data_IF_258883240604
#
_entry.id   IF_258883240604
#
_cell.length_a   1.000
_cell.length_b   1.000
_cell.length_c   1.000
_cell.angle_alpha   90.00
_cell.angle_beta   90.00
_cell.angle_gamma   90.00
#
_symmetry.space_group_name_H-M   'P 1'
#
loop_
_entity.id
_entity.type
_entity.pdbx_description
1 polymer ?
#
# COMPACT_ATOMS: atom_id res chain seq x y z
N UNK A 1 2.85 -22.13 -3.11
CA UNK A 1 3.88 -21.45 -2.85
C UNK A 1 3.25 -20.18 -2.09
N UNK A 2 3.79 -20.24 -1.08
CA UNK A 2 3.10 -18.78 -0.08
C UNK A 2 3.93 -17.31 -0.41
N UNK A 3 3.65 -16.94 -0.22
CA UNK A 3 4.61 -15.61 -1.01
C UNK A 3 5.48 -14.89 0.26
N UNK A 4 6.51 -14.79 -0.08
CA UNK A 4 7.22 -14.56 1.33
C UNK A 4 8.02 -15.67 1.63
N UNK A 5 7.65 -16.66 1.11
CA UNK A 5 8.47 -18.12 1.37
C UNK A 5 10.04 -18.04 0.96
N UNK A 6 10.29 -17.33 -0.06
CA UNK A 6 11.25 -17.47 -0.86
C UNK A 6 12.52 -17.50 -0.16
N UNK A 7 13.80 -17.39 0.20
CA UNK A 7 14.49 -16.85 0.79
C UNK A 7 15.42 -15.92 -0.20
N UNK A 8 15.63 -14.54 0.72
CA UNK A 8 15.61 -13.19 0.06
C UNK A 8 17.70 -13.94 -0.73
N UNK A 9 17.99 -13.55 -1.65
CA UNK A 9 19.03 -14.07 -2.72
C UNK A 9 20.48 -12.71 -1.74
N UNK A 10 19.76 -11.78 -1.82
CA UNK A 10 20.43 -11.07 -0.89
C UNK A 10 20.61 -10.86 0.54
N UNK A 11 20.24 -11.62 1.10
CA UNK A 11 20.07 -12.38 2.66
C UNK A 11 19.49 -11.03 3.43
N UNK A 12 19.97 -11.13 4.82
CA UNK A 12 19.03 -10.26 6.46
C UNK A 12 19.45 -8.75 6.03
N UNK A 13 20.47 -8.55 5.10
CA UNK A 13 20.29 -7.25 4.55
C UNK A 13 19.89 -6.54 3.32
N UNK A 14 18.98 -7.01 2.67
CA UNK A 14 18.85 -6.37 1.01
C UNK A 14 18.22 -5.33 1.10
N UNK A 15 18.72 -4.56 -0.06
CA UNK A 15 18.78 -3.40 -0.11
C UNK A 15 18.04 -3.52 -1.57
N UNK A 16 17.28 -4.19 -2.38
CA UNK A 16 16.67 -3.92 -3.01
C UNK A 16 14.91 -3.56 -3.13
N UNK A 17 14.91 -2.56 -3.44
CA UNK A 17 13.30 -2.26 -3.33
C UNK A 17 12.44 -1.76 -4.09
N UNK A 18 12.81 -3.65 -5.68
CA UNK A 18 12.10 -3.52 -6.58
C UNK A 18 10.53 -4.23 -5.66
N UNK A 19 9.38 -3.22 -6.31
CA UNK A 19 8.45 -4.09 -5.79
C UNK A 19 8.01 -5.32 -5.91
N UNK A 20 8.33 -5.99 -7.24
CA UNK A 20 8.39 -7.68 -7.32
C UNK A 20 9.52 -8.18 -6.44
N UNK A 21 10.46 -7.73 -6.27
CA UNK A 21 11.21 -8.40 -5.24
C UNK A 21 11.03 -8.33 -3.80
N UNK A 22 10.22 -6.84 -3.24
CA UNK A 22 9.46 -7.25 -2.03
C UNK A 22 8.39 -8.47 -1.46
N UNK A 23 7.75 -8.29 -2.65
CA UNK A 23 6.43 -8.91 -3.16
C UNK A 23 7.20 -10.54 -2.49
N UNK A 24 7.67 -11.24 -3.46
CA UNK A 24 8.26 -12.10 -3.74
C UNK A 24 9.09 -12.55 -2.76
N UNK A 25 9.93 -12.00 -1.86
CA UNK A 25 10.90 -12.40 -0.95
C UNK A 25 10.93 -11.84 0.22
N UNK A 26 9.60 -10.78 0.43
CA UNK A 26 9.69 -10.48 1.78
C UNK A 26 8.51 -9.44 2.42
N UNK A 27 7.34 -10.38 1.89
CA UNK A 27 6.28 -10.00 2.55
C UNK A 27 5.92 -11.13 3.87
N UNK A 28 6.43 -11.94 4.16
CA UNK A 28 6.30 -12.02 5.67
C UNK A 28 7.23 -11.82 6.67
N UNK A 29 8.23 -11.27 6.53
CA UNK A 29 9.20 -10.82 7.07
C UNK A 29 10.24 -9.35 6.97
N UNK A 30 8.99 -8.11 5.94
CA UNK A 30 9.63 -7.07 5.69
C UNK A 30 8.59 -6.55 7.34
N UNK A 31 9.84 -6.30 7.90
CA UNK A 31 9.81 -4.86 9.00
C UNK A 31 8.77 -3.86 8.94
N UNK A 32 8.19 -3.17 9.03
CA UNK A 32 8.24 -2.31 9.32
C UNK A 32 8.93 -0.86 8.59
N UNK A 33 9.00 -0.64 7.33
CA UNK A 33 10.06 0.28 6.93
C UNK A 33 10.33 1.56 7.52
N UNK A 34 11.00 2.30 7.82
CA UNK A 34 11.17 3.67 8.49
C UNK A 34 10.18 4.33 7.77
N UNK A 35 9.88 4.89 8.84
CA UNK A 35 8.56 6.28 8.61
C UNK A 35 8.98 7.40 7.62
N UNK A 36 8.04 7.77 7.09
CA UNK A 36 8.32 8.73 6.23
C UNK A 36 9.20 10.16 6.70
N UNK A 37 8.92 10.18 7.98
CA UNK A 37 10.15 11.25 8.57
C UNK A 37 11.08 11.09 8.86
N UNK A 38 11.30 9.99 9.22
CA UNK A 38 12.85 9.04 8.97
C UNK A 38 13.50 9.21 8.35
N UNK A 39 12.79 8.91 6.76
CA UNK A 39 13.26 8.60 5.66
C UNK A 39 13.44 10.22 4.92
N UNK A 40 12.73 11.33 5.18
CA UNK A 40 13.36 12.85 5.15
C UNK A 40 14.19 13.04 5.96
N UNK A 41 14.29 12.67 6.96
CA UNK A 41 15.38 13.04 8.11
C UNK A 41 16.77 12.64 7.61
N UNK A 42 17.05 11.35 6.76
CA UNK A 42 17.74 10.98 6.37
C UNK A 42 18.45 11.22 4.54
N UNK A 43 17.34 11.63 3.93
CA UNK A 43 17.41 12.14 2.73
C UNK A 43 16.59 12.91 2.12
N UNK A 44 16.81 13.94 2.68
CA UNK A 44 16.23 15.28 2.55
C UNK A 44 15.73 15.44 1.52
N UNK A 45 14.07 15.28 0.57
CA UNK A 45 13.84 15.75 -0.61
C UNK A 45 13.93 14.57 -1.24
N UNK A 46 13.69 13.28 -0.61
CA UNK A 46 13.19 12.16 -0.95
C UNK A 46 11.77 12.51 -1.04
N UNK A 47 10.72 11.79 -2.17
CA UNK A 47 9.33 12.21 -2.04
C UNK A 47 8.71 11.05 -2.32
N UNK A 48 9.54 9.98 -2.92
CA UNK A 48 8.75 8.58 -3.27
C UNK A 48 8.87 7.55 -1.65
N UNK A 49 8.10 6.51 -1.49
CA UNK A 49 7.83 5.94 -0.86
C UNK A 49 7.04 4.91 -0.89
N UNK A 50 7.10 3.47 -0.10
CA UNK A 50 6.60 2.19 -0.62
C UNK A 50 5.22 2.61 0.00
N UNK A 51 3.88 1.79 -0.41
CA UNK A 51 3.28 1.57 0.71
C UNK A 51 2.60 0.23 -0.02
N UNK A 52 2.08 -0.44 1.27
CA UNK A 52 1.26 -1.72 0.71
C UNK A 52 -0.32 -1.33 1.43
N UNK A 53 -1.10 -2.71 0.53
CA UNK A 53 -2.32 -2.00 0.71
C UNK A 53 -2.94 -3.61 0.56
N UNK A 54 -4.04 -3.93 1.06
CA UNK A 54 -4.53 -5.74 0.70
C UNK A 54 -6.13 -5.21 0.74
N UNK A 55 -6.48 -5.82 -0.15
CA UNK A 55 -8.15 -5.82 -0.76
C UNK A 55 -8.66 -7.58 -1.11
N UNK A 56 -9.68 -7.59 -1.20
CA UNK A 56 -10.45 -8.87 -1.70
C UNK A 56 -10.13 -9.20 -3.30
N UNK A 57 -10.23 -9.84 -3.91
CA UNK A 57 -9.98 -11.10 -5.38
C UNK A 57 -10.84 -9.65 -6.28
N UNK A 58 -12.06 -9.35 -6.23
CA UNK A 58 -13.01 -8.85 -6.43
C UNK A 58 -12.08 -6.94 -7.15
N UNK A 59 -12.03 -6.07 -5.64
CA UNK A 59 -11.35 -4.96 -6.12
C UNK A 59 -9.95 -5.27 -6.48
N UNK A 60 -9.29 -6.10 -6.36
CA UNK A 60 -8.10 -6.20 -6.90
C UNK A 60 -8.10 -6.24 -8.69
N UNK A 61 -8.86 -7.09 -9.27
CA UNK A 61 -9.37 -7.34 -10.24
C UNK A 61 -10.02 -5.71 -11.07
N UNK A 62 -10.71 -5.10 -10.35
CA UNK A 62 -11.03 -3.69 -10.49
C UNK A 62 -10.20 -2.68 -10.19
N UNK A 63 -9.14 -2.68 -9.77
CA UNK A 63 -7.58 -2.15 -9.13
C UNK A 63 -7.40 -2.47 -11.03
N UNK A 64 -6.73 -3.57 -11.45
CA UNK A 64 -6.37 -3.58 -12.40
C UNK A 64 -6.67 -3.14 -14.09
N UNK A 65 -7.92 -3.29 -13.75
CA UNK A 65 -9.33 -2.56 -14.89
C UNK A 65 -8.72 -1.59 -15.12
N UNK A 66 -9.15 -0.20 -13.51
CA UNK A 66 -8.89 0.98 -13.66
C UNK A 66 -8.36 1.93 -12.57
N UNK A 67 -7.26 1.41 -12.09
CA UNK A 67 -6.78 2.31 -11.07
C UNK A 67 -7.42 2.08 -9.77
N UNK A 68 -7.00 2.37 -8.74
CA UNK A 68 -6.86 2.55 -7.14
C UNK A 68 -8.59 3.54 -7.34
N UNK A 69 -9.37 2.82 -6.48
CA UNK A 69 -10.44 3.94 -6.27
C UNK A 69 -10.63 4.73 -4.89
N UNK A 70 -10.73 6.24 -4.73
CA UNK A 70 -10.75 6.78 -3.58
C UNK A 70 -11.79 6.48 -2.59
N UNK A 71 -11.76 5.58 -1.41
CA UNK A 71 -12.55 5.55 -0.52
C UNK A 71 -12.94 6.70 0.19
N UNK A 72 -14.19 7.24 0.09
CA UNK A 72 -15.32 7.84 0.70
C UNK A 72 -16.07 7.63 1.36
N UNK A 73 -16.54 6.67 2.18
CA UNK A 73 -16.75 6.06 3.14
C UNK A 73 -16.29 6.49 4.64
N UNK A 74 -17.30 7.11 5.33
CA UNK A 74 -16.94 8.09 7.01
C UNK A 74 -16.38 6.80 7.57
N UNK A 75 -17.10 5.91 7.68
CA UNK A 75 -16.66 4.91 8.69
C UNK A 75 -15.52 4.31 8.73
N UNK A 76 -15.23 4.54 7.18
CA UNK A 76 -14.01 3.53 6.93
C UNK A 76 -12.64 4.34 6.79
N UNK A 77 -12.73 5.52 6.21
CA UNK A 77 -11.60 6.71 6.39
C UNK A 77 -10.92 7.67 7.25
N UNK A 78 -10.30 6.99 8.24
CA UNK A 78 -10.26 7.60 9.35
C UNK A 78 -8.91 8.73 9.20
N UNK A 79 -8.18 8.83 8.06
CA UNK A 79 -7.86 9.82 7.55
C UNK A 79 -8.05 10.87 6.90
N UNK A 80 -9.23 10.66 6.70
CA UNK A 80 -10.09 10.87 5.48
C UNK A 80 -9.93 10.44 3.97
N UNK A 81 -11.12 11.28 3.48
CA UNK A 81 -11.14 10.61 2.09
C UNK A 81 -9.75 9.99 1.06
N UNK A 82 -9.44 9.21 0.49
CA UNK A 82 -8.21 8.81 -0.38
C UNK A 82 -7.87 7.46 -0.68
N UNK A 83 -6.45 6.86 -1.19
CA UNK A 83 -6.32 5.51 -0.93
C UNK A 83 -5.63 5.38 0.04
N UNK A 84 -5.55 4.45 0.98
CA UNK A 84 -4.82 3.67 2.01
C UNK A 84 -3.68 2.77 1.64
N UNK A 85 -2.46 2.92 2.48
CA UNK A 85 -2.12 2.32 2.62
C UNK A 85 -1.00 1.92 3.98
N UNK A 86 -0.51 1.08 4.22
CA UNK A 86 0.87 0.52 5.58
C UNK A 86 1.78 0.61 5.29
N UNK A 87 2.61 0.24 5.82
CA UNK A 87 4.54 0.02 6.10
C UNK A 87 4.50 -0.98 5.98
N UNK A 88 3.86 -2.07 6.05
CA UNK A 88 4.46 -3.38 5.91
C UNK A 88 2.64 -4.06 5.23
N UNK A 89 3.21 -5.33 4.48
CA UNK A 89 1.99 -6.59 4.39
C UNK A 89 1.44 -7.02 5.74
N UNK A 90 2.31 -7.36 6.38
CA UNK A 90 1.76 -7.71 8.16
C UNK A 90 0.98 -6.33 9.01
N UNK A 91 1.08 -5.26 8.69
CA UNK A 91 0.24 -4.20 9.32
C UNK A 91 -1.54 -4.02 8.63
N UNK A 92 -1.03 -4.77 7.03
CA UNK A 92 -2.35 -4.67 6.68
C UNK A 92 -3.67 -6.26 7.02
N UNK A 93 -2.96 -7.16 7.52
CA UNK A 93 -3.34 -8.32 8.10
C UNK A 93 -5.22 -8.23 8.92
N UNK A 94 -4.22 -7.36 9.88
CA UNK A 94 -5.30 -6.91 10.88
C UNK A 94 -6.27 -5.90 10.24
N UNK A 95 -5.83 -5.48 9.31
CA UNK A 95 -6.96 -3.98 9.11
C UNK A 95 -7.92 -4.30 7.97
N UNK A 96 -7.78 -4.85 6.88
CA UNK A 96 -8.35 -5.51 5.42
C UNK A 96 -9.91 -6.41 6.31
N UNK A 97 -11.31 -5.34 5.82
CA UNK A 97 -12.27 -6.76 6.12
C UNK A 97 -12.24 -7.63 5.28
N UNK A 98 -11.35 -7.93 4.57
CA UNK A 98 -11.16 -8.53 2.97
C UNK A 98 -9.80 -9.01 2.99
N UNK A 99 -9.55 -10.27 2.50
CA UNK A 99 -8.26 -11.35 2.47
C UNK A 99 -8.78 -11.90 0.22
N UNK A 100 -7.85 -11.69 -0.09
CA UNK A 100 -7.84 -12.08 -1.51
C UNK A 100 -6.55 -11.70 -2.18
N UNK A 101 -6.15 -10.15 -2.10
CA UNK A 101 -4.66 -9.76 -2.72
C UNK A 101 -4.03 -8.85 -2.02
N UNK A 102 -3.08 -8.65 -2.14
CA UNK A 102 -1.91 -7.45 -1.92
C UNK A 102 -1.51 -6.90 -2.87
N UNK A 103 -0.78 -5.53 -2.59
CA UNK A 103 -0.40 -4.81 -3.46
C UNK A 103 0.34 -4.17 -2.78
N UNK A 104 1.83 -3.96 -3.36
CA UNK A 104 2.98 -3.31 -3.40
C UNK A 104 3.22 -2.02 -4.25
N UNK A 105 3.26 -0.84 -3.50
CA UNK A 105 2.79 0.29 -4.65
C UNK A 105 4.32 1.29 -4.29
N UNK A 106 4.68 2.10 -5.16
CA UNK A 106 5.77 3.36 -5.14
C UNK A 106 4.85 4.17 -5.23
N UNK A 107 4.72 5.39 -4.24
CA UNK A 107 4.03 6.62 -3.96
C UNK A 107 5.05 7.84 -3.82
N UNK A 108 4.51 8.49 -4.60
CA UNK A 108 4.55 10.17 -4.54
C UNK A 108 4.05 10.49 -3.15
N UNK A 109 4.62 11.01 -2.42
CA UNK A 109 4.14 11.41 -0.94
C UNK A 109 3.76 13.06 -0.57
N UNK A 110 4.41 14.03 -1.47
CA UNK A 110 3.99 14.76 -1.63
C UNK A 110 3.38 16.26 -0.66
N UNK A 111 3.53 16.82 -0.28
CA UNK A 111 3.03 17.71 1.04
C UNK A 111 2.26 16.71 2.05
N UNK A 112 3.04 16.00 3.01
CA UNK A 112 2.55 15.82 3.88
C UNK A 112 1.73 15.79 5.04
N UNK A 113 1.01 15.59 5.91
CA UNK A 113 0.10 15.97 7.20
C UNK A 113 0.92 14.54 8.54
N UNK A 114 1.59 15.06 8.97
CA UNK A 114 2.11 14.36 10.49
C UNK A 114 0.91 14.62 11.63
N UNK A 115 -0.02 13.03 11.88
CA UNK A 115 -0.46 13.46 12.71
C UNK A 115 -0.12 12.56 13.49
N UNK A 116 0.31 12.84 14.61
CA UNK A 116 1.03 12.42 16.10
C UNK A 116 -0.11 11.59 16.70
N UNK A 117 0.17 10.79 17.89
CA UNK A 117 -0.90 10.06 18.80
C UNK A 117 -1.25 11.42 19.75
N UNK A 118 -2.58 11.47 20.26
CA UNK A 118 -3.68 12.00 20.77
C UNK A 118 -3.89 13.51 20.28
N UNK A 119 -3.34 13.36 18.45
CA UNK A 119 -4.38 14.18 17.69
C UNK A 119 -5.56 13.93 17.34
N UNK A 120 -6.38 15.17 17.24
CA UNK A 120 -8.29 14.86 17.12
C UNK A 120 -8.22 14.47 15.30
N UNK A 121 -7.55 13.04 15.29
CA UNK A 121 -7.94 12.56 13.73
C UNK A 121 -9.17 12.01 13.42
N UNK A 122 -10.08 12.17 14.62
CA UNK A 122 -11.88 12.61 14.25
C UNK A 122 -12.02 13.52 13.29
N UNK A 123 -11.40 15.12 13.14
CA UNK A 123 -11.82 15.84 12.82
C UNK A 123 -11.14 15.60 11.59
N UNK A 124 -10.15 14.80 11.06
CA UNK A 124 -9.78 14.13 9.47
C UNK A 124 -10.82 13.41 8.82
N UNK A 125 -11.79 12.49 9.97
CA UNK A 125 -12.71 11.17 9.52
C UNK A 125 -13.48 11.17 8.02
N UNK A 126 -13.45 10.81 7.27
CA UNK A 126 -14.14 11.28 6.35
C UNK A 126 -14.34 12.78 5.17
N UNK A 127 -13.71 13.36 5.76
CA UNK A 127 -13.35 14.76 5.25
C UNK A 127 -12.24 14.72 3.87
N UNK A 128 -13.13 16.16 3.27
CA UNK A 128 -11.11 16.13 2.42
C UNK A 128 -10.19 17.59 2.58
N UNK A 129 -10.71 18.10 3.99
CA UNK A 129 -10.58 19.50 4.42
C UNK A 129 -8.74 19.70 4.54
N UNK A 130 -8.39 18.74 4.27
CA UNK A 130 -6.77 18.98 3.66
C UNK A 130 -6.31 18.17 2.89
N UNK A 131 -7.13 18.68 1.51
CA UNK A 131 -6.63 18.37 -0.09
C UNK A 131 -5.98 19.26 -0.31
N UNK A 132 -6.53 20.89 0.25
CA UNK A 132 -6.38 21.92 -0.29
C UNK A 132 -5.18 22.13 -0.28
N UNK A 133 -4.13 21.82 1.07
CA UNK A 133 -2.66 21.96 1.42
C UNK A 133 -1.94 20.96 1.55
N UNK A 134 -2.61 19.49 1.34
CA UNK A 134 -1.33 18.06 1.89
C UNK A 134 -1.69 17.39 0.92
N UNK A 135 -0.90 16.48 0.24
CA UNK A 135 -1.24 15.77 -0.84
C UNK A 135 -1.14 14.08 -0.16
N UNK A 136 -0.67 13.49 1.08
CA UNK A 136 -0.58 12.84 1.61
C UNK A 136 -1.17 13.02 3.35
N UNK A 137 -2.12 12.32 3.58
CA UNK A 137 -1.80 12.19 5.37
C UNK A 137 -1.49 11.11 5.95
N UNK A 138 -0.72 11.44 7.26
CA UNK A 138 0.62 10.24 7.51
C UNK A 138 0.00 9.85 9.61
N UNK A 139 -0.16 8.60 9.63
CA UNK A 139 -0.56 8.85 10.91
C UNK A 139 0.69 7.80 11.53
N UNK A 140 1.14 8.51 12.61
CA UNK A 140 2.50 7.65 13.46
C UNK A 140 1.97 7.41 14.49
N UNK A 141 1.57 5.83 14.84
CA UNK A 141 0.72 5.20 15.71
C UNK A 141 1.83 4.98 16.84
N UNK A 142 1.04 5.28 17.92
CA UNK A 142 2.11 5.05 19.37
C UNK A 142 2.40 2.98 19.33
N UNK A 143 1.87 2.24 18.61
CA UNK A 143 2.36 0.89 17.85
C UNK A 143 2.57 1.28 16.81
N UNK A 144 3.98 1.12 16.61
CA UNK A 144 4.76 1.17 15.31
C UNK A 144 4.79 0.44 14.23
N UNK A 145 3.73 -0.58 14.69
CA UNK A 145 3.43 -1.65 13.58
C UNK A 145 1.68 -1.08 13.00
N UNK A 146 1.36 -0.46 13.46
CA UNK A 146 0.14 -0.09 13.00
C UNK A 146 -0.08 1.63 12.52
N UNK A 147 1.03 2.31 11.90
CA UNK A 147 0.94 3.40 10.95
C UNK A 147 -0.02 3.43 9.56
N UNK A 148 -0.56 4.12 9.30
CA UNK A 148 -1.49 4.07 7.60
C UNK A 148 -1.14 5.88 7.27
N UNK A 149 -0.91 5.65 6.15
CA UNK A 149 -1.00 6.77 5.72
C UNK A 149 -2.15 7.00 4.46
N UNK A 150 -2.56 8.15 3.75
CA UNK A 150 -3.55 7.87 3.23
C UNK A 150 -3.37 9.29 2.23
N UNK A 151 -3.08 8.66 0.83
CA UNK A 151 -3.06 9.45 -0.58
C UNK A 151 -4.21 10.65 -0.86
N UNK A 152 -4.05 11.41 -1.32
CA UNK A 152 -5.07 12.21 -2.25
C UNK A 152 -5.96 11.37 -2.71
N UNK A 153 -4.94 11.05 -4.38
CA UNK A 153 -5.54 10.70 -5.45
C UNK A 153 -4.40 9.82 -6.17
N UNK A 154 -5.22 8.86 -6.93
CA UNK A 154 -4.55 7.71 -7.72
C UNK A 154 -3.47 7.89 -8.19
N UNK A 155 -3.11 9.30 -8.74
CA UNK A 155 -2.10 9.68 -9.37
C UNK A 155 -1.04 9.15 -9.08
N UNK A 156 -0.83 9.52 -7.55
CA UNK A 156 -0.14 9.70 -6.59
C UNK A 156 0.57 8.17 -6.38
N UNK A 157 0.20 7.52 -7.02
CA UNK A 157 0.57 6.07 -6.81
C UNK A 157 1.38 5.50 -8.50
N UNK A 158 2.69 5.72 -8.82
CA UNK A 158 3.74 5.37 -9.91
C UNK A 158 3.49 4.43 -10.50
N UNK A 159 3.56 3.16 -9.58
CA UNK A 159 4.23 1.94 -10.13
C UNK A 159 3.57 1.35 -8.59
N UNK A 160 2.76 -0.05 -9.12
CA UNK A 160 2.52 -1.01 -8.35
C UNK A 160 2.18 -2.43 -9.01
N UNK A 161 2.30 -3.13 -7.83
CA UNK A 161 2.54 -4.92 -8.15
C UNK A 161 1.58 -5.74 -7.30
N UNK A 162 0.97 -6.51 -8.03
CA UNK A 162 0.04 -7.25 -7.08
C UNK A 162 -0.02 -8.73 -6.68
N UNK A 163 -0.39 -9.47 -5.98
CA UNK A 163 -0.23 -11.28 -5.99
C UNK A 163 -1.57 -11.24 -5.38
N UNK A 164 -2.65 -12.06 -6.19
CA UNK A 164 -3.76 -12.89 -5.56
C UNK A 164 -3.69 -13.83 -5.02
N UNK A 165 -4.10 -13.86 -4.50
CA UNK A 165 -4.10 -15.42 -2.98
C UNK A 165 -4.89 -16.52 -3.99
N UNK A 166 -3.87 -17.95 -3.96
CA UNK A 166 -4.07 -19.14 -4.77
C UNK A 166 -5.15 -19.28 -4.57
N UNK A 167 -6.30 -19.00 -3.72
CA UNK A 167 -8.05 -19.73 -3.29
C UNK A 167 -8.53 -18.81 -3.99
N UNK A 168 -8.52 -17.98 -4.47
CA UNK A 168 -9.04 -16.97 -5.28
C UNK A 168 -8.99 -17.11 -6.55
N UNK A 169 -7.43 -18.02 -7.36
CA UNK A 169 -6.99 -18.32 -8.50
C UNK A 169 -8.40 -18.72 -9.54
N UNK A 170 -9.30 -19.51 -8.50
CA UNK A 170 -10.85 -19.72 -9.27
C UNK A 170 -11.15 -18.99 -9.81
N UNK A 171 -11.42 -17.92 -9.50
CA UNK A 171 -12.03 -16.85 -10.29
C UNK A 171 -11.11 -15.66 -10.83
N UNK A 172 -9.83 -15.74 -10.90
CA UNK A 172 -8.88 -15.23 -11.96
C UNK A 172 -9.64 -15.75 -13.05
N UNK A 173 -9.58 -16.98 -13.45
CA UNK A 173 -10.45 -17.30 -14.45
C UNK A 173 -12.12 -16.90 -14.95
N UNK A 174 -12.76 -16.75 -14.00
CA UNK A 174 -13.60 -16.35 -14.24
C UNK A 174 -13.95 -14.48 -14.65
N UNK A 175 -12.62 -13.99 -14.31
CA UNK A 175 -12.55 -12.35 -14.27
C UNK A 175 -11.79 -12.11 -15.42
N UNK A 176 -11.49 -12.97 -16.49
CA UNK A 176 -10.80 -12.82 -17.77
C UNK A 176 -9.21 -12.84 -17.70
N UNK A 177 -8.54 -12.90 -16.53
CA UNK A 177 -7.30 -12.23 -16.14
C UNK A 177 -6.14 -13.60 -16.56
N UNK A 178 -6.90 -14.86 -16.65
CA UNK A 178 -5.81 -16.31 -17.50
C UNK A 178 -4.74 -15.94 -18.67
N UNK A 179 -5.62 -14.82 -19.13
CA UNK A 179 -3.93 -14.47 -20.67
C UNK A 179 -3.18 -12.56 -19.95
N UNK A 180 -3.74 -12.37 -18.90
CA UNK A 180 -2.81 -11.33 -18.34
C UNK A 180 -1.72 -11.81 -17.08
N UNK A 181 -1.74 -12.68 -16.79
CA UNK A 181 -0.94 -13.33 -15.86
C UNK A 181 0.14 -14.50 -15.91
N UNK A 182 0.23 -15.02 -16.95
CA UNK A 182 1.23 -16.20 -17.68
C UNK A 182 2.04 -16.25 -17.67
N UNK A 183 3.09 -14.65 -18.39
CA UNK A 183 3.97 -14.59 -18.91
C UNK A 183 4.22 -12.93 -19.42
N UNK A 184 3.31 -12.02 -19.06
CA UNK A 184 2.77 -10.72 -19.83
C UNK A 184 3.59 -10.07 -18.76
N UNK A 185 5.05 -9.38 -19.12
CA UNK A 185 5.74 -7.90 -18.56
C UNK A 185 4.03 -7.22 -18.45
N UNK A 186 3.42 -6.83 -17.84
CA UNK A 186 2.75 -5.09 -17.42
C UNK A 186 4.19 -4.46 -17.21
N UNK A 187 4.64 -3.94 -18.08
CA UNK A 187 5.69 -3.15 -18.15
C UNK A 187 4.95 -1.24 -18.41
N UNK A 188 4.63 -0.69 -17.54
CA UNK A 188 5.22 0.80 -17.77
C UNK A 188 6.28 1.06 -16.83
N UNK A 189 7.30 0.94 -17.38
CA UNK A 189 9.10 1.45 -16.83
C UNK A 189 8.62 2.22 -16.08
#
# INVERSE_FOLDING_TARGET
MRLGDKPCPDGFQCRNRRLEHILIFHSEDFKPQERYSQVQQKNPGETLYIGFHRTNAEAAVSIAHSDFAISTNPQTTMLGQGVYFARSMAETEGKANSAGAYVCAEIQMGRVKDVSPGSNINALRGTRDWWATYDTVYYNHPNDSRDEFCVKSPDQILRWVMVVDAECDKKVQNYGLNTEFDDTKCGCI
#
